data_IF_437930993624
#
_entry.id   IF_437930993624
#
_cell.length_a   1.000
_cell.length_b   1.000
_cell.length_c   1.000
_cell.angle_alpha   90.00
_cell.angle_beta   90.00
_cell.angle_gamma   90.00
#
_symmetry.space_group_name_H-M   'P 1'
#
loop_
_entity.id
_entity.type
_entity.pdbx_description
1 polymer ?
#
# COMPACT_ATOMS: atom_id res chain seq x y z
N UNK A 1 4.21 25.06 26.07
CA UNK A 1 4.28 23.95 25.08
C UNK A 1 4.78 23.58 24.62
N UNK A 2 5.65 22.31 25.13
CA UNK A 2 7.45 22.07 25.39
C UNK A 2 6.75 21.73 23.36
N UNK A 3 7.97 22.21 22.80
CA UNK A 3 8.36 22.12 21.42
C UNK A 3 9.05 21.21 21.20
N UNK A 4 8.09 20.50 19.92
CA UNK A 4 8.22 19.25 19.80
C UNK A 4 10.04 18.80 19.01
N UNK A 5 10.74 17.78 19.33
CA UNK A 5 11.80 17.30 18.54
C UNK A 5 11.62 17.37 17.31
N UNK A 6 12.76 18.27 16.83
CA UNK A 6 13.30 18.14 15.16
C UNK A 6 14.51 16.55 15.06
N UNK A 7 13.27 15.82 14.05
CA UNK A 7 13.79 14.73 14.12
C UNK A 7 14.29 14.31 12.35
N UNK A 8 15.38 14.18 11.92
CA UNK A 8 16.00 13.93 10.58
C UNK A 8 15.95 12.79 9.77
N UNK A 9 15.22 13.08 8.56
CA UNK A 9 15.44 11.54 7.89
C UNK A 9 16.30 11.50 6.40
N UNK A 10 17.09 10.87 6.47
CA UNK A 10 18.26 10.89 4.97
C UNK A 10 17.85 9.52 4.32
N UNK A 11 17.50 9.60 3.14
CA UNK A 11 17.93 8.32 1.97
C UNK A 11 19.35 8.51 1.09
N UNK A 12 19.69 8.12 2.07
CA UNK A 12 21.28 7.12 1.63
C UNK A 12 21.61 6.60 0.25
N UNK A 13 22.31 6.94 -0.70
CA UNK A 13 22.36 6.28 -1.84
C UNK A 13 23.95 5.64 -2.00
N UNK A 14 24.34 5.32 -2.90
CA UNK A 14 26.06 4.81 -3.13
C UNK A 14 26.82 6.07 -3.52
N UNK A 15 25.91 7.42 -3.98
CA UNK A 15 26.86 8.49 -3.49
C UNK A 15 26.82 8.75 -2.62
N UNK A 16 28.37 9.34 -2.50
CA UNK A 16 29.02 9.54 -1.30
C UNK A 16 28.72 11.35 -0.64
N UNK A 17 28.62 11.89 -1.78
CA UNK A 17 28.61 13.19 -2.35
C UNK A 17 27.59 13.71 -1.78
N UNK A 18 26.53 13.16 -2.09
CA UNK A 18 25.02 13.70 -2.10
C UNK A 18 24.84 13.26 -0.59
N UNK A 19 24.89 12.27 -0.20
CA UNK A 19 25.15 11.93 1.32
C UNK A 19 25.66 12.81 2.03
N UNK A 20 26.94 13.42 2.15
CA UNK A 20 27.08 14.10 2.86
C UNK A 20 26.60 15.56 3.19
N UNK A 21 25.99 16.04 2.05
CA UNK A 21 25.26 17.08 1.66
C UNK A 21 23.62 17.37 2.64
N UNK A 22 23.55 15.92 2.40
CA UNK A 22 22.06 16.01 3.17
C UNK A 22 22.13 15.53 4.81
N UNK A 23 23.35 15.18 4.89
CA UNK A 23 23.31 14.61 6.64
C UNK A 23 24.01 16.55 7.26
N UNK A 24 25.05 17.20 6.45
CA UNK A 24 25.06 18.51 7.19
C UNK A 24 23.66 19.36 6.98
N UNK A 25 22.69 19.27 5.57
CA UNK A 25 21.52 20.26 6.03
C UNK A 25 21.00 19.65 6.91
N UNK A 26 21.07 18.09 7.75
CA UNK A 26 19.92 18.16 8.62
C UNK A 26 20.86 18.92 10.17
N UNK A 27 22.01 18.35 10.02
CA UNK A 27 22.42 18.57 11.23
C UNK A 27 22.54 20.52 11.49
N UNK A 28 22.54 21.18 10.30
CA UNK A 28 22.05 22.80 10.67
C UNK A 28 21.28 23.06 10.73
N UNK A 29 20.17 22.08 10.18
CA UNK A 29 18.72 22.73 10.92
C UNK A 29 18.15 22.30 12.31
N UNK A 30 19.37 21.52 13.50
CA UNK A 30 20.06 20.78 14.60
C UNK A 30 18.76 19.51 14.53
N UNK A 31 18.74 18.78 14.08
CA UNK A 31 17.97 17.94 14.39
C UNK A 31 18.52 17.33 15.35
N UNK A 32 17.50 16.34 16.46
CA UNK A 32 18.00 15.63 17.49
C UNK A 32 18.71 14.55 17.33
N UNK A 33 17.51 13.97 16.34
CA UNK A 33 18.40 12.41 15.91
C UNK A 33 18.42 12.38 13.84
N UNK A 34 18.97 11.86 14.13
CA UNK A 34 18.68 11.61 12.02
C UNK A 34 18.81 10.37 11.86
N UNK A 35 17.29 9.86 11.23
CA UNK A 35 17.41 8.49 10.58
C UNK A 35 18.14 8.41 9.18
N UNK A 36 18.71 7.06 9.21
CA UNK A 36 19.69 6.90 7.41
C UNK A 36 19.12 5.93 7.25
N UNK A 37 18.01 6.22 5.67
CA UNK A 37 17.88 4.74 5.39
C UNK A 37 18.65 4.34 3.89
N UNK A 38 19.13 3.22 4.26
CA UNK A 38 20.21 3.03 2.90
C UNK A 38 19.08 2.60 1.88
N UNK A 39 19.41 2.81 0.39
CA UNK A 39 18.87 2.78 -0.34
C UNK A 39 19.66 1.41 -1.32
N UNK A 40 18.65 0.17 -0.89
CA UNK A 40 19.04 -0.86 -1.56
C UNK A 40 17.76 -0.72 -2.71
N UNK A 41 18.94 -1.04 -3.82
CA UNK A 41 17.63 -1.59 -5.19
C UNK A 41 16.17 -1.43 -5.31
N UNK A 42 16.09 -1.98 -5.79
CA UNK A 42 14.19 -2.35 -5.85
C UNK A 42 13.53 -2.29 -5.12
N UNK A 43 14.02 -3.15 -3.57
CA UNK A 43 13.15 -2.88 -2.58
C UNK A 43 12.60 -2.03 -1.49
N UNK A 44 11.33 -2.08 -1.97
CA UNK A 44 10.41 -0.93 -0.97
C UNK A 44 10.54 -0.99 0.87
N UNK A 45 10.82 -2.07 1.08
CA UNK A 45 11.24 -1.76 2.59
C UNK A 45 12.36 -0.62 3.18
N UNK A 46 11.18 0.24 3.78
CA UNK A 46 12.10 1.22 4.74
C UNK A 46 12.10 1.75 6.24
N UNK A 47 13.03 0.36 6.73
CA UNK A 47 12.94 0.22 8.26
C UNK A 47 13.48 1.28 8.90
N UNK A 48 14.01 2.08 8.33
CA UNK A 48 14.59 3.32 9.06
C UNK A 48 13.40 4.33 9.17
N UNK A 49 12.16 4.67 8.13
CA UNK A 49 11.30 5.48 8.21
C UNK A 49 10.27 4.98 8.91
N UNK A 50 9.85 3.53 8.86
CA UNK A 50 9.22 2.74 9.94
C UNK A 50 9.46 2.96 11.38
N UNK A 51 11.23 2.70 11.82
CA UNK A 51 11.21 3.22 13.14
C UNK A 51 11.35 4.76 13.39
N UNK A 52 11.36 5.95 12.75
CA UNK A 52 10.94 7.00 12.39
C UNK A 52 9.54 7.29 12.85
N UNK A 53 8.82 6.66 12.43
CA UNK A 53 7.08 6.71 12.53
C UNK A 53 6.92 6.12 14.13
N UNK A 54 7.60 4.92 14.78
CA UNK A 54 7.09 4.49 15.91
C UNK A 54 7.95 4.95 16.94
N UNK A 55 8.59 6.34 16.68
CA UNK A 55 9.56 6.74 17.65
C UNK A 55 8.90 8.50 17.57
N UNK A 56 8.45 8.67 16.85
CA UNK A 56 8.02 10.08 16.95
C UNK A 56 6.56 10.40 17.44
N UNK A 57 6.55 11.70 18.32
CA UNK A 57 5.40 11.95 19.12
C UNK A 57 4.99 13.06 18.24
N UNK A 58 3.62 13.30 18.93
CA UNK A 58 2.50 14.20 18.12
C UNK A 58 3.35 15.56 19.00
N UNK A 59 3.37 16.50 17.77
CA UNK A 59 3.73 17.83 18.16
C UNK A 59 5.48 18.05 17.38
N UNK A 60 5.80 16.63 17.31
CA UNK A 60 7.52 16.38 16.79
C UNK A 60 7.83 17.03 14.93
N UNK A 61 8.92 17.54 14.83
CA UNK A 61 8.61 17.97 13.00
C UNK A 61 9.99 17.15 12.51
N UNK A 62 9.36 16.35 11.28
CA UNK A 62 10.52 15.67 10.31
C UNK A 62 11.06 16.32 9.28
N UNK A 63 12.41 16.41 9.40
CA UNK A 63 12.90 17.25 8.45
C UNK A 63 13.63 16.57 7.66
N UNK A 64 13.46 16.55 6.28
CA UNK A 64 13.93 16.11 4.84
C UNK A 64 15.32 16.96 4.40
N UNK A 65 15.61 16.97 3.80
CA UNK A 65 16.53 17.70 2.88
C UNK A 65 15.61 18.20 1.50
N UNK A 66 15.42 16.98 0.83
CA UNK A 66 14.11 17.65 -0.24
C UNK A 66 13.35 16.16 0.01
N UNK A 67 11.90 16.46 -0.64
CA UNK A 67 11.12 15.54 -0.82
C UNK A 67 11.15 13.84 -1.68
N UNK A 68 12.12 14.11 -2.36
CA UNK A 68 12.09 12.67 -3.29
C UNK A 68 13.20 11.78 -2.76
N UNK A 69 13.93 12.64 -1.03
CA UNK A 69 14.62 11.51 -0.30
C UNK A 69 13.30 10.96 0.69
N UNK A 70 12.69 11.76 0.92
CA UNK A 70 10.93 11.03 1.75
C UNK A 70 10.41 10.10 0.99
N UNK A 71 10.25 10.36 -0.59
CA UNK A 71 8.83 9.05 -1.34
C UNK A 71 9.64 9.23 -2.87
N UNK A 72 9.43 7.98 -3.11
CA UNK A 72 9.46 8.06 -4.86
C UNK A 72 8.87 8.14 -5.75
N UNK A 73 7.71 8.46 -5.26
CA UNK A 73 6.55 8.89 -6.10
C UNK A 73 5.39 9.83 -5.32
N UNK A 74 5.09 10.58 -5.98
CA UNK A 74 3.37 11.28 -5.72
C UNK A 74 2.95 10.97 -4.70
N UNK A 75 2.34 9.44 -4.87
CA UNK A 75 1.45 8.59 -4.60
C UNK A 75 2.11 8.54 -3.13
N UNK A 76 3.16 8.01 -3.25
CA UNK A 76 3.58 7.53 -1.70
C UNK A 76 4.37 8.97 -0.94
N UNK A 77 5.01 9.56 -1.21
CA UNK A 77 4.71 11.04 -0.80
C UNK A 77 3.38 11.49 0.11
N UNK A 78 2.12 11.54 -0.30
CA UNK A 78 1.09 11.99 -0.29
C UNK A 78 0.48 10.55 1.33
N UNK A 79 1.22 9.52 0.86
CA UNK A 79 0.25 8.20 1.94
C UNK A 79 1.48 8.60 3.06
N UNK A 80 2.66 8.99 3.28
CA UNK A 80 3.80 9.21 4.02
C UNK A 80 3.10 10.42 4.94
N UNK A 81 2.93 11.54 4.12
CA UNK A 81 2.30 13.16 4.82
C UNK A 81 1.03 12.90 5.29
N UNK A 82 -0.02 12.28 5.11
CA UNK A 82 -1.22 11.94 5.48
C UNK A 82 -0.41 10.58 6.89
N UNK A 83 -0.28 9.69 6.99
CA UNK A 83 0.55 9.35 8.35
C UNK A 83 0.74 9.91 9.14
N UNK A 84 1.78 11.04 9.03
CA UNK A 84 2.41 12.14 9.48
C UNK A 84 1.27 12.94 10.40
N UNK A 85 0.53 13.50 9.63
CA UNK A 85 -0.73 14.19 9.73
C UNK A 85 -1.18 13.60 11.01
N UNK A 86 -2.38 12.12 10.74
CA UNK A 86 -2.48 11.69 11.66
C UNK A 86 -2.33 11.37 12.99
N UNK A 87 -0.54 11.06 13.07
CA UNK A 87 0.05 10.36 14.12
C UNK A 87 0.11 12.22 14.72
N UNK A 88 -0.19 13.55 13.90
CA UNK A 88 0.36 14.94 14.56
C UNK A 88 1.54 15.62 14.36
N UNK A 89 2.66 14.55 13.83
CA UNK A 89 3.82 14.44 13.45
C UNK A 89 3.83 15.54 12.52
N UNK A 90 5.07 16.92 12.19
CA UNK A 90 4.66 17.79 11.58
C UNK A 90 6.05 17.36 10.06
N UNK A 91 5.77 17.86 9.13
CA UNK A 91 7.22 17.68 7.90
C UNK A 91 7.36 19.10 7.38
N UNK A 92 8.64 18.87 7.54
CA UNK A 92 10.17 20.55 6.74
C UNK A 92 10.88 19.49 5.74
N UNK A 93 10.35 20.27 4.28
CA UNK A 93 11.40 19.73 3.29
C UNK A 93 12.02 21.24 3.63
N UNK A 94 13.88 21.30 3.16
CA UNK A 94 14.53 22.23 3.80
C UNK A 94 14.95 23.04 2.38
N UNK A 95 14.83 22.19 1.34
CA UNK A 95 15.12 22.75 -0.23
C UNK A 95 14.04 23.13 -1.15
N UNK A 96 12.64 22.64 -0.64
CA UNK A 96 11.46 22.58 -1.26
C UNK A 96 10.44 23.87 -0.10
N UNK A 97 10.95 24.41 0.61
CA UNK A 97 10.55 25.34 1.29
C UNK A 97 8.70 24.85 2.00
N UNK A 98 8.84 23.85 2.46
CA UNK A 98 7.58 22.97 2.75
C UNK A 98 7.54 22.67 3.71
N UNK A 99 6.93 23.40 5.33
CA UNK A 99 6.84 23.18 6.12
C UNK A 99 5.17 23.48 7.05
N UNK A 100 5.13 21.96 7.64
CA UNK A 100 3.56 22.09 7.74
C UNK A 100 3.26 22.85 9.25
N UNK A 101 4.20 23.13 9.75
CA UNK A 101 3.95 24.03 10.99
C UNK A 101 3.68 25.47 10.78
N UNK A 102 3.77 25.81 9.21
CA UNK A 102 3.32 27.25 9.09
C UNK A 102 1.46 26.87 8.33
N UNK A 103 0.93 28.18 8.49
CA UNK A 103 -0.42 27.90 7.53
C UNK A 103 -0.12 27.61 6.20
N UNK A 104 0.85 28.32 5.37
CA UNK A 104 1.34 27.94 4.12
C UNK A 104 1.26 26.49 3.46
N UNK A 105 2.22 25.79 4.82
CA UNK A 105 2.39 24.49 4.31
C UNK A 105 1.79 24.02 4.62
N UNK A 106 0.06 23.60 5.94
CA UNK A 106 -0.63 23.35 5.72
C UNK A 106 -1.48 23.40 5.07
N UNK A 107 -1.59 24.18 4.18
CA UNK A 107 -2.45 24.64 3.09
C UNK A 107 -1.75 23.53 1.70
N UNK A 108 -0.82 23.85 1.71
CA UNK A 108 0.14 22.93 0.62
C UNK A 108 -0.09 21.24 0.82
N UNK A 109 0.21 20.96 2.36
CA UNK A 109 -0.06 19.93 2.86
C UNK A 109 -2.06 19.38 2.33
N UNK A 110 -2.81 19.93 2.67
CA UNK A 110 -4.40 19.59 2.38
C UNK A 110 -4.29 19.60 1.00
N UNK A 111 -3.62 20.33 -0.06
CA UNK A 111 -3.60 20.20 -1.59
C UNK A 111 -3.32 18.99 -2.23
N UNK A 112 -1.97 18.62 -1.16
CA UNK A 112 -1.39 17.52 -1.85
C UNK A 112 -2.63 16.11 -1.13
N UNK A 113 -2.95 16.19 -0.17
CA UNK A 113 -4.14 15.46 0.16
C UNK A 113 -5.17 15.32 -0.59
N UNK A 114 -5.92 16.05 -0.97
CA UNK A 114 -6.96 16.09 -2.05
C UNK A 114 -6.50 16.16 -3.31
N UNK A 115 -5.05 16.05 -3.93
CA UNK A 115 -5.04 15.63 -4.78
C UNK A 115 -4.80 13.48 -5.32
N UNK A 116 -4.68 13.29 -4.00
CA UNK A 116 -4.36 12.15 -4.11
C UNK A 116 -6.02 11.20 -3.34
N UNK A 117 -6.76 11.86 -3.08
CA UNK A 117 -8.19 11.09 -3.15
C UNK A 117 -8.32 11.60 -4.47
N UNK A 118 -8.33 12.03 -4.91
CA UNK A 118 -8.55 12.42 -6.30
C UNK A 118 -8.24 11.57 -7.04
N UNK A 119 -6.63 11.47 -7.16
CA UNK A 119 -6.01 10.02 -7.88
C UNK A 119 -6.42 8.39 -7.42
N UNK A 120 -7.01 8.87 -6.62
CA UNK A 120 -7.41 6.98 -5.88
C UNK A 120 -8.54 6.74 -6.13
N UNK A 121 -9.86 7.64 -6.36
CA UNK A 121 -11.11 8.45 -7.12
C UNK A 121 -10.80 7.24 -8.82
N UNK A 122 -10.48 8.59 -9.02
CA UNK A 122 -9.84 8.44 -10.49
C UNK A 122 -9.63 6.85 -11.29
N UNK A 123 -8.59 6.44 -9.82
CA UNK A 123 -8.51 4.89 -10.38
C UNK A 123 -9.64 3.97 -9.98
N UNK A 124 -10.79 4.09 -8.83
CA UNK A 124 -11.39 3.09 -8.78
C UNK A 124 -12.10 3.49 -9.77
N UNK A 125 -12.67 4.35 -10.56
CA UNK A 125 -13.24 4.50 -11.61
C UNK A 125 -13.01 3.81 -12.73
N UNK A 126 -11.17 3.86 -13.30
CA UNK A 126 -10.77 3.02 -14.15
C UNK A 126 -11.17 1.81 -14.02
N UNK A 127 -11.20 1.31 -12.55
CA UNK A 127 -11.13 -0.30 -12.27
C UNK A 127 -12.55 -0.62 -12.84
N UNK A 128 -13.30 0.21 -12.33
CA UNK A 128 -15.17 -0.38 -12.29
C UNK A 128 -15.60 -0.26 -13.87
N UNK A 129 -15.07 0.60 -14.34
CA UNK A 129 -15.29 0.85 -15.55
C UNK A 129 -14.76 -0.23 -16.59
N UNK A 130 -13.56 -0.82 -15.88
CA UNK A 130 -12.75 -2.03 -16.75
C UNK A 130 -13.36 -3.23 -16.27
N UNK A 131 -14.04 -3.52 -15.02
CA UNK A 131 -14.86 -4.27 -14.71
C UNK A 131 -16.16 -4.51 -15.65
N UNK A 132 -17.09 -3.59 -15.36
CA UNK A 132 -18.48 -3.32 -16.40
C UNK A 132 -18.08 -4.06 -17.95
N UNK A 133 -17.09 -3.53 -18.22
CA UNK A 133 -16.56 -3.69 -20.00
C UNK A 133 -16.44 -4.82 -20.07
N UNK A 134 -15.59 -5.82 -18.75
CA UNK A 134 -15.26 -7.45 -18.90
C UNK A 134 -16.60 -8.33 -18.92
N UNK A 135 -17.67 -7.44 -17.86
CA UNK A 135 -18.80 -8.10 -17.93
C UNK A 135 -19.55 -8.08 -18.78
N UNK A 136 -19.37 -7.15 -19.57
CA UNK A 136 -20.71 -7.03 -20.56
C UNK A 136 -20.33 -8.14 -22.09
N UNK A 137 -18.28 -8.45 -21.79
CA UNK A 137 -17.37 -9.35 -22.78
C UNK A 137 -18.13 -11.17 -21.86
N UNK A 138 -19.03 -10.95 -20.56
CA UNK A 138 -19.13 -13.01 -20.72
C UNK A 138 -17.33 -12.79 -19.91
N UNK A 139 -16.94 -12.23 -19.29
CA UNK A 139 -15.82 -12.29 -18.68
C UNK A 139 -16.08 -12.45 -16.83
N UNK A 140 -16.83 -13.23 -16.11
CA UNK A 140 -17.13 -13.20 -14.57
C UNK A 140 -15.70 -13.35 -13.90
N UNK A 141 -15.19 -11.83 -13.39
CA UNK A 141 -14.07 -12.27 -12.39
C UNK A 141 -14.36 -13.34 -10.91
N UNK A 142 -13.25 -13.97 -10.73
CA UNK A 142 -13.44 -14.78 -9.24
C UNK A 142 -12.90 -16.07 -10.03
N UNK A 143 -12.81 -16.66 -8.54
CA UNK A 143 -12.00 -18.46 -8.54
C UNK A 143 -13.03 -19.26 -9.45
N UNK A 144 -11.62 -19.72 -10.44
CA UNK A 144 -12.15 -20.73 -11.10
C UNK A 144 -13.42 -21.49 -10.34
N UNK A 145 -14.13 -21.84 -10.91
CA UNK A 145 -15.19 -23.07 -10.43
C UNK A 145 -14.51 -24.45 -10.33
N UNK A 146 -14.19 -25.09 -8.85
CA UNK A 146 -13.86 -26.70 -9.28
C UNK A 146 -13.99 -27.61 -9.61
N UNK A 147 -15.55 -27.55 -10.43
CA UNK A 147 -16.54 -28.63 -11.05
C UNK A 147 -16.66 -27.53 -12.64
N UNK A 148 -16.61 -28.19 -13.41
CA UNK A 148 -17.04 -28.37 -15.18
C UNK A 148 -18.27 -28.54 -14.62
N UNK A 149 -18.90 -28.07 -16.01
CA UNK A 149 -20.46 -28.52 -16.01
C UNK A 149 -20.03 -29.93 -16.85
N UNK A 150 -19.43 -30.63 -17.49
CA UNK A 150 -18.96 -31.90 -17.54
C UNK A 150 -18.78 -32.70 -16.32
N UNK A 151 -18.08 -32.43 -15.30
CA UNK A 151 -17.59 -32.75 -14.16
C UNK A 151 -18.95 -33.04 -13.29
N UNK A 152 -19.73 -32.19 -13.62
CA UNK A 152 -21.36 -32.55 -12.43
C UNK A 152 -22.36 -33.51 -13.26
N UNK A 153 -22.06 -33.10 -14.69
CA UNK A 153 -22.91 -34.54 -15.18
C UNK A 153 -22.55 -35.57 -15.32
N UNK A 154 -21.01 -35.88 -15.14
CA UNK A 154 -20.81 -36.99 -15.00
C UNK A 154 -20.79 -37.46 -13.06
N UNK A 155 -20.38 -36.72 -12.20
CA UNK A 155 -21.36 -37.16 -10.65
C UNK A 155 -22.48 -36.96 -10.55
N UNK A 156 -23.56 -36.83 -11.68
CA UNK A 156 -24.87 -37.11 -11.47
C UNK A 156 -25.24 -38.55 -12.17
N UNK A 157 -24.62 -38.88 -13.00
CA UNK A 157 -24.67 -40.07 -13.49
C UNK A 157 -24.42 -41.26 -12.54
N UNK A 158 -22.76 -40.76 -12.04
CA UNK A 158 -22.19 -41.87 -11.27
C UNK A 158 -23.27 -42.31 -10.22
N UNK A 159 -23.93 -41.03 -9.74
CA UNK A 159 -24.63 -41.15 -8.33
C UNK A 159 -26.22 -41.99 -8.70
N UNK A 160 -26.25 -41.55 -10.18
CA UNK A 160 -27.62 -42.73 -10.53
C UNK A 160 -27.38 -43.69 -10.55
N UNK A 161 -26.37 -44.25 -11.09
CA UNK A 161 -26.10 -45.70 -11.05
C UNK A 161 -25.73 -46.78 -9.58
N UNK A 162 -25.86 -46.14 -8.62
CA UNK A 162 -26.15 -46.02 -7.41
C UNK A 162 -24.39 -47.34 -6.94
N UNK A 163 -23.69 -47.62 -7.94
CA UNK A 163 -22.50 -48.29 -7.72
C UNK A 163 -21.15 -46.85 -6.47
N UNK A 164 -21.46 -45.80 -7.13
CA UNK A 164 -20.50 -44.99 -6.37
C UNK A 164 -21.18 -44.12 -4.85
N UNK A 165 -20.39 -43.99 -4.24
CA UNK A 165 -20.62 -43.10 -2.95
C UNK A 165 -20.79 -41.23 -3.23
N UNK A 166 -21.03 -40.49 -2.65
CA UNK A 166 -20.30 -39.43 -2.77
C UNK A 166 -19.51 -39.05 -2.52
N UNK A 167 -18.74 -39.51 -1.83
CA UNK A 167 -17.17 -39.75 -1.17
C UNK A 167 -16.11 -40.25 -2.33
N UNK A 168 -16.46 -41.12 -2.85
CA UNK A 168 -15.79 -41.94 -3.73
C UNK A 168 -15.91 -41.26 -5.02
N UNK A 169 -16.45 -40.41 -5.71
CA UNK A 169 -16.83 -39.39 -6.39
C UNK A 169 -16.53 -38.47 -6.05
N UNK A 170 -16.50 -37.43 -5.14
CA UNK A 170 -15.74 -36.31 -4.70
C UNK A 170 -14.02 -36.82 -5.19
N UNK A 171 -13.44 -38.18 -4.23
CA UNK A 171 -12.01 -38.75 -4.72
C UNK A 171 -11.47 -38.57 -5.94
N UNK A 172 -12.33 -38.76 -7.03
CA UNK A 172 -11.97 -39.17 -7.96
C UNK A 172 -12.35 -37.62 -8.86
N UNK A 173 -13.02 -36.78 -8.88
CA UNK A 173 -13.09 -35.59 -9.11
C UNK A 173 -12.07 -34.59 -9.00
N UNK A 174 -11.25 -34.95 -7.55
CA UNK A 174 -9.92 -34.35 -6.94
C UNK A 174 -10.81 -33.31 -5.80
N UNK A 175 -12.06 -33.11 -5.32
CA UNK A 175 -12.46 -32.26 -4.48
C UNK A 175 -13.30 -32.25 -3.41
N UNK A 176 -13.42 -31.92 -2.37
CA UNK A 176 -13.95 -32.05 -1.03
C UNK A 176 -15.40 -32.20 -1.22
N UNK A 177 -15.88 -32.94 -0.33
CA UNK A 177 -16.85 -33.56 -0.19
C UNK A 177 -18.24 -32.78 -0.24
N UNK A 178 -17.73 -31.28 0.34
CA UNK A 178 -18.42 -30.17 0.67
C UNK A 178 -18.81 -29.65 -0.73
N UNK A 179 -17.47 -29.80 -1.20
CA UNK A 179 -17.74 -29.10 -2.51
C UNK A 179 -18.37 -29.32 -3.25
N UNK A 180 -18.20 -30.55 -3.73
CA UNK A 180 -19.02 -31.45 -4.28
C UNK A 180 -20.88 -31.57 -3.97
N UNK A 181 -21.04 -31.55 -2.73
CA UNK A 181 -22.54 -31.33 -2.59
C UNK A 181 -22.74 -29.69 -2.82
N UNK A 182 -22.32 -28.84 -2.06
CA UNK A 182 -22.63 -27.53 -2.76
C UNK A 182 -22.97 -27.31 -4.35
N UNK A 183 -22.13 -27.96 -5.15
CA UNK A 183 -22.49 -28.13 -6.34
C UNK A 183 -23.60 -28.88 -7.10
N UNK A 184 -23.67 -29.95 -6.45
CA UNK A 184 -24.74 -30.73 -6.76
C UNK A 184 -26.40 -30.50 -6.35
N UNK A 185 -25.98 -29.47 -5.41
CA UNK A 185 -27.78 -28.78 -4.54
C UNK A 185 -27.83 -27.32 -5.20
N UNK A 186 -26.90 -27.01 -6.33
CA UNK A 186 -27.28 -25.49 -6.68
C UNK A 186 -28.16 -26.09 -8.17
N UNK A 187 -28.72 -26.84 -8.52
CA UNK A 187 -29.07 -27.31 -9.55
C UNK A 187 -30.68 -27.82 -9.20
#
# INVERSE_FOLDING_TARGET
MKSGYKIGYARVSTDAQETHLQLDALQRAKCSRIYQEKASGAKADRPELVRLLDNARKGDVVIVWKLDRLARSLRQLIDTMALFHERGVELQSLTENINTTTPSGKLTFHLFAALAEFERDLLRQRVNAGLQAARQRGRVGGRPKALTADDLKKARALLRSGEYTKGEIAKELKVSRHTLWRALGQG
#
